data_IF_789197193727
#
_entry.id   IF_789197193727
#
_cell.length_a   1.000
_cell.length_b   1.000
_cell.length_c   1.000
_cell.angle_alpha   90.00
_cell.angle_beta   90.00
_cell.angle_gamma   90.00
#
_symmetry.space_group_name_H-M   'P 1'
#
loop_
_entity.id
_entity.type
_entity.pdbx_description
1 polymer ?
#
# COMPACT_ATOMS: atom_id res chain seq x y z
N UNK A 1 14.46 -6.82 14.78
CA UNK A 1 14.72 -7.95 13.62
C UNK A 1 15.76 -7.91 13.57
N UNK A 2 16.75 -8.62 13.84
CA UNK A 2 18.29 -9.07 13.60
C UNK A 2 18.63 -7.96 13.11
N UNK A 3 19.11 -6.65 13.83
CA UNK A 3 20.35 -5.58 13.82
C UNK A 3 19.81 -4.75 13.02
N UNK A 4 20.80 -3.50 13.00
CA UNK A 4 21.13 -3.05 14.47
C UNK A 4 20.18 -1.60 14.73
N UNK A 5 19.74 -1.07 15.76
CA UNK A 5 19.08 -0.15 16.63
C UNK A 5 20.36 0.93 17.43
N UNK A 6 20.84 1.97 15.90
CA UNK A 6 22.24 2.69 16.28
C UNK A 6 22.11 3.78 17.31
N UNK A 7 20.76 3.67 18.27
CA UNK A 7 21.25 4.35 19.63
C UNK A 7 20.15 4.21 20.65
N UNK A 8 20.67 3.48 21.65
CA UNK A 8 20.59 3.73 23.41
C UNK A 8 18.59 3.46 23.44
N UNK A 9 18.36 2.46 23.76
CA UNK A 9 17.44 1.91 24.59
C UNK A 9 16.06 2.00 24.95
N UNK A 10 15.37 2.93 23.63
CA UNK A 10 13.95 2.80 23.24
C UNK A 10 13.76 2.52 21.74
N UNK A 11 13.34 1.16 21.89
CA UNK A 11 12.68 0.58 20.63
C UNK A 11 11.27 1.28 21.05
N UNK A 12 10.49 1.93 20.44
CA UNK A 12 9.25 2.17 20.52
C UNK A 12 8.21 1.12 20.68
N UNK A 13 7.43 1.06 21.32
CA UNK A 13 6.63 -0.05 20.99
C UNK A 13 6.58 -1.01 19.99
N UNK A 14 6.51 -2.02 19.42
CA UNK A 14 6.50 -2.97 18.15
C UNK A 14 5.47 -2.04 17.02
N UNK A 15 6.22 -1.59 15.97
CA UNK A 15 5.86 -1.11 14.66
C UNK A 15 4.03 -1.32 13.95
N UNK A 16 3.21 -0.03 15.07
CA UNK A 16 2.30 -0.82 14.46
C UNK A 16 1.28 -1.11 13.09
N UNK A 17 2.39 -1.65 11.83
CA UNK A 17 2.15 -1.50 10.40
C UNK A 17 1.75 -2.68 10.08
N UNK A 18 0.48 -3.11 9.68
CA UNK A 18 -0.44 -4.13 9.54
C UNK A 18 -0.13 -4.46 8.08
N UNK A 19 -0.72 -5.52 7.73
CA UNK A 19 -0.70 -6.28 6.31
C UNK A 19 0.34 -6.31 5.44
N UNK A 20 1.43 -6.41 6.89
CA UNK A 20 2.87 -6.75 5.88
C UNK A 20 3.31 -5.30 5.85
N UNK A 21 3.16 -4.33 6.09
CA UNK A 21 3.96 -2.78 6.29
C UNK A 21 5.57 -3.17 6.69
N UNK A 22 6.53 -2.35 6.26
CA UNK A 22 7.89 -2.13 7.01
C UNK A 22 7.91 -0.99 7.59
N UNK A 23 8.42 -0.73 8.72
CA UNK A 23 8.84 0.53 9.21
C UNK A 23 9.86 0.72 9.07
N UNK A 24 9.70 2.47 8.52
CA UNK A 24 10.91 3.14 7.55
C UNK A 24 11.82 3.81 8.69
N UNK A 25 11.23 3.80 9.69
CA UNK A 25 11.88 4.21 10.80
C UNK A 25 10.67 5.61 11.07
N UNK A 26 11.28 6.44 12.56
CA UNK A 26 10.08 7.14 12.94
C UNK A 26 8.79 7.50 13.04
N UNK A 27 8.18 6.10 12.89
CA UNK A 27 6.96 5.63 12.84
C UNK A 27 6.04 6.11 12.05
N UNK A 28 6.83 5.84 10.86
CA UNK A 28 5.92 5.77 9.30
C UNK A 28 6.50 4.36 8.79
N UNK A 29 4.99 3.80 8.37
CA UNK A 29 4.99 2.80 7.57
C UNK A 29 4.78 2.61 6.23
N UNK A 30 6.24 1.86 5.26
CA UNK A 30 5.98 1.67 4.47
C UNK A 30 4.77 0.64 3.74
N UNK A 31 3.55 1.00 3.30
CA UNK A 31 2.50 -0.10 3.09
C UNK A 31 3.46 -0.68 2.15
N UNK A 32 2.57 -2.12 1.73
CA UNK A 32 2.57 -3.07 0.69
C UNK A 32 1.49 -2.91 -0.51
N UNK A 33 1.55 -2.86 -2.03
CA UNK A 33 0.59 -2.62 -2.96
C UNK A 33 -0.39 -2.62 -2.45
N UNK A 34 -1.73 -2.26 -2.42
CA UNK A 34 -3.31 -2.44 -2.31
C UNK A 34 -3.54 -1.69 -0.53
N UNK A 35 -2.85 -1.40 -0.04
CA UNK A 35 -2.53 -0.96 1.52
C UNK A 35 -2.50 0.39 1.67
N UNK A 36 -2.55 1.34 2.31
CA UNK A 36 -2.16 2.73 2.91
C UNK A 36 -2.70 2.98 4.27
N UNK A 37 -2.54 4.65 5.02
CA UNK A 37 -2.50 5.10 6.27
C UNK A 37 -1.16 4.79 6.86
N UNK A 38 -1.64 5.35 8.01
CA UNK A 38 -0.45 5.48 8.84
C UNK A 38 0.26 3.76 9.25
N UNK A 39 -0.52 2.87 9.48
CA UNK A 39 -0.26 1.55 9.55
C UNK A 39 -0.86 0.33 8.70
N UNK A 40 -1.07 0.89 7.53
CA UNK A 40 -1.21 0.06 6.29
C UNK A 40 -2.62 -0.92 6.47
N UNK A 41 -3.72 0.03 7.27
CA UNK A 41 -4.48 -1.23 7.40
C UNK A 41 -6.21 -0.19 6.53
N UNK A 42 -5.84 0.54 5.51
CA UNK A 42 -6.65 1.16 4.73
C UNK A 42 -6.69 0.78 3.26
N UNK A 43 -7.22 -0.10 2.73
CA UNK A 43 -7.14 -0.64 1.41
C UNK A 43 -7.31 1.18 0.33
N UNK A 44 -6.57 0.34 -0.95
CA UNK A 44 -6.89 2.17 -1.47
C UNK A 44 -7.98 1.89 -1.85
N UNK A 45 -7.96 3.35 -2.34
CA UNK A 45 -9.50 4.25 -2.57
C UNK A 45 -9.51 3.78 -4.55
N UNK A 46 -11.00 3.85 -4.40
CA UNK A 46 -11.14 3.12 -5.94
C UNK A 46 -10.17 4.70 -6.70
N UNK A 47 -9.35 3.95 -7.91
CA UNK A 47 -8.65 4.81 -8.93
C UNK A 47 -7.28 4.73 -8.45
N UNK A 48 -6.65 4.05 -7.21
CA UNK A 48 -4.93 4.30 -6.95
C UNK A 48 -4.57 2.57 -6.19
N UNK A 49 -3.41 2.61 -6.83
CA UNK A 49 -2.46 1.38 -6.36
C UNK A 49 -1.11 1.12 -6.64
N UNK A 50 -0.96 0.51 -5.85
CA UNK A 50 0.86 0.05 -5.46
C UNK A 50 1.09 0.78 -4.25
N UNK A 51 2.19 0.69 -4.03
CA UNK A 51 3.00 0.86 -2.57
C UNK A 51 2.38 2.12 -1.97
N UNK A 52 1.98 2.28 -0.94
CA UNK A 52 0.61 3.65 -0.38
C UNK A 52 0.25 3.90 -1.29
N UNK A 53 -0.56 3.14 -2.21
CA UNK A 53 -1.47 3.80 -3.32
C UNK A 53 -0.89 5.22 -3.94
N UNK A 54 0.03 5.40 -4.25
CA UNK A 54 0.96 6.32 -4.48
C UNK A 54 0.58 6.64 -6.37
N UNK A 55 -0.13 5.66 -6.48
CA UNK A 55 -0.04 5.49 -8.37
C UNK A 55 -1.35 5.25 -8.65
N UNK A 56 -1.87 6.25 -9.53
CA UNK A 56 -3.27 6.84 -10.63
C UNK A 56 -3.34 5.67 -11.10
N UNK A 57 -4.61 4.77 -11.42
CA UNK A 57 -5.33 4.43 -12.72
C UNK A 57 -5.82 4.95 -13.45
N UNK A 58 -5.29 4.26 -14.64
CA UNK A 58 -5.39 4.79 -16.04
C UNK A 58 -7.34 4.16 -16.59
N UNK A 59 -7.37 3.35 -15.90
CA UNK A 59 -8.79 2.76 -16.23
C UNK A 59 -9.89 3.78 -16.89
N UNK A 60 -10.52 3.85 -17.82
CA UNK A 60 -11.14 4.29 -18.58
C UNK A 60 -12.58 3.88 -18.38
N UNK A 61 -13.79 4.38 -18.82
CA UNK A 61 -15.38 3.84 -18.92
C UNK A 61 -15.99 3.20 -17.46
N UNK A 62 -15.06 3.64 -16.52
CA UNK A 62 -15.41 2.95 -14.87
C UNK A 62 -14.85 1.69 -14.54
N UNK A 63 -13.80 1.13 -15.74
CA UNK A 63 -13.32 -0.39 -15.31
C UNK A 63 -13.33 0.01 -13.47
N UNK A 64 -12.93 -1.68 -13.09
CA UNK A 64 -12.08 -1.68 -11.76
C UNK A 64 -10.98 -1.91 -11.52
N UNK A 65 -9.92 -0.78 -10.92
CA UNK A 65 -9.05 -1.46 -10.66
C UNK A 65 -8.34 -1.99 -9.77
N UNK A 66 -7.34 -2.65 -10.11
CA UNK A 66 -6.73 -3.67 -9.02
C UNK A 66 -5.80 -2.91 -8.42
N UNK A 67 -6.22 -2.63 -7.06
CA UNK A 67 -5.70 -1.81 -6.24
C UNK A 67 -3.94 -2.14 -5.29
N UNK A 68 -3.90 -3.59 -6.44
CA UNK A 68 -2.07 -3.90 -5.94
C UNK A 68 -1.54 -3.55 -7.20
N UNK A 69 -1.54 -4.18 -8.61
CA UNK A 69 -0.92 -4.50 -9.39
C UNK A 69 -1.36 -2.55 -10.39
N UNK A 70 -2.43 -2.32 -10.46
CA UNK A 70 -3.26 -1.55 -11.04
C UNK A 70 -3.55 -1.22 -12.51
N UNK A 71 -3.49 -2.86 -12.63
CA UNK A 71 -4.41 -3.55 -13.37
C UNK A 71 -5.97 -3.00 -13.91
N UNK A 72 -6.46 -2.67 -14.58
CA UNK A 72 -8.17 -2.44 -14.96
C UNK A 72 -8.72 -3.63 -15.58
N UNK A 73 -9.90 -3.94 -14.87
CA UNK A 73 -10.56 -5.39 -14.93
C UNK A 73 -11.50 -4.70 -15.62
N UNK A 74 -11.99 -5.23 -16.77
CA UNK A 74 -12.77 -4.53 -17.63
C UNK A 74 -14.44 -5.21 -17.05
N UNK A 75 -15.51 -5.09 -17.68
CA UNK A 75 -16.82 -5.51 -17.29
C UNK A 75 -16.76 -5.99 -18.29
N UNK A 76 -18.09 -7.69 -18.23
CA UNK A 76 -18.17 -8.91 -19.10
C UNK A 76 -18.46 -7.85 -20.39
N UNK A 77 -17.61 -7.91 -21.60
CA UNK A 77 -18.09 -6.95 -22.72
C UNK A 77 -16.82 -5.99 -23.12
N UNK A 78 -16.17 -5.49 -22.46
CA UNK A 78 -15.23 -4.67 -22.52
C UNK A 78 -13.79 -5.04 -22.55
N UNK A 79 -12.92 -4.70 -23.73
CA UNK A 79 -11.23 -5.59 -23.63
C UNK A 79 -10.62 -3.91 -23.47
N UNK A 80 -9.38 -4.19 -22.38
CA UNK A 80 -8.53 -3.71 -22.14
C UNK A 80 -7.29 -4.09 -21.95
N UNK A 81 -6.13 -2.81 -22.50
CA UNK A 81 -4.74 -3.06 -22.70
C UNK A 81 -4.06 -3.50 -20.89
#
# INVERSE_FOLDING_TARGET
CQEPCMRANRCPARCPCQNGGICQGRGVCLCPPGWMGAVCTERCPPGRYGTNCAKECLCHNGGHCDAEKGQCQCDPGYTGE
#
